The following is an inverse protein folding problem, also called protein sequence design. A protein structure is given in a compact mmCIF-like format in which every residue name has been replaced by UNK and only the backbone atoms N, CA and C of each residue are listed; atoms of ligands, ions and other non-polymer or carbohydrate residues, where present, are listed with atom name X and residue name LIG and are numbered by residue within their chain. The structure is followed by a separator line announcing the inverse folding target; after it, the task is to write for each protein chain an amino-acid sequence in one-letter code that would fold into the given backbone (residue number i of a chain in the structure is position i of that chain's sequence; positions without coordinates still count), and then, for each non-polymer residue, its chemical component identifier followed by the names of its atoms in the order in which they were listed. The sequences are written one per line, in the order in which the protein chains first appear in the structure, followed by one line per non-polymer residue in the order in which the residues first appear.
data_IF_239515649279
#
_entry.id   IF_239515649279
#
_cell.length_a   1.000
_cell.length_b   1.000
_cell.length_c   1.000
_cell.angle_alpha   90.00
_cell.angle_beta   90.00
_cell.angle_gamma   90.00
#
_symmetry.space_group_name_H-M   'P 1'
#
loop_
_entity.id
_entity.type
_entity.pdbx_description
1 polymer ?
#
# COMPACT_ATOMS: atom_id res chain seq x y z
N UNK A 1 22.04 8.83 -89.46
CA UNK A 1 23.16 7.97 -88.93
C UNK A 1 23.82 8.65 -88.45
N UNK A 2 23.34 8.99 -86.73
CA UNK A 2 24.09 9.22 -85.95
C UNK A 2 23.63 9.75 -84.62
N UNK A 3 22.93 9.33 -83.67
CA UNK A 3 22.66 9.44 -82.05
C UNK A 3 23.38 10.69 -81.23
N UNK A 4 22.69 11.62 -81.04
CA UNK A 4 22.81 12.81 -80.25
C UNK A 4 22.68 11.93 -79.24
N UNK A 5 23.32 12.18 -77.91
CA UNK A 5 22.62 11.67 -76.71
C UNK A 5 22.41 13.28 -75.81
N UNK A 6 21.50 13.54 -75.47
CA UNK A 6 21.51 14.63 -74.67
C UNK A 6 21.73 14.61 -73.40
N UNK A 7 22.59 15.07 -72.90
CA UNK A 7 23.09 15.46 -71.46
C UNK A 7 21.44 16.29 -70.72
N UNK A 8 20.69 15.57 -69.43
CA UNK A 8 19.79 16.18 -68.75
C UNK A 8 20.43 16.92 -67.41
N UNK A 9 20.68 17.87 -68.02
CA UNK A 9 21.04 18.60 -66.32
C UNK A 9 20.08 19.04 -65.21
N UNK A 10 20.62 17.87 -64.10
CA UNK A 10 19.48 17.91 -62.83
C UNK A 10 19.90 19.50 -61.94
N UNK A 11 18.97 20.29 -61.44
CA UNK A 11 18.79 21.22 -61.00
C UNK A 11 19.70 21.28 -59.38
N UNK A 12 20.87 22.14 -59.28
CA UNK A 12 21.08 22.09 -57.71
C UNK A 12 20.05 22.76 -56.74
N UNK A 13 19.15 21.79 -56.09
CA UNK A 13 18.41 22.46 -54.81
C UNK A 13 19.00 22.60 -53.47
N UNK A 14 19.83 23.43 -53.43
CA UNK A 14 20.31 23.63 -51.99
C UNK A 14 19.76 24.93 -51.14
N UNK A 15 18.33 23.84 -50.86
CA UNK A 15 17.86 24.83 -49.76
C UNK A 15 18.23 23.87 -48.37
N UNK A 16 18.64 24.68 -47.25
CA UNK A 16 19.08 24.42 -46.13
C UNK A 16 17.78 25.31 -46.00
N UNK A 17 16.81 24.79 -45.57
CA UNK A 17 15.98 25.53 -44.23
C UNK A 17 16.39 24.57 -43.39
N UNK A 18 17.46 25.02 -42.46
CA UNK A 18 17.42 25.55 -41.34
C UNK A 18 16.53 26.34 -40.21
N UNK A 19 15.08 26.27 -40.45
CA UNK A 19 13.82 26.74 -39.62
C UNK A 19 14.88 26.39 -38.24
N UNK A 20 14.87 27.50 -37.46
CA UNK A 20 15.38 27.79 -35.93
C UNK A 20 13.87 27.83 -35.26
N UNK A 21 13.72 26.63 -34.60
CA UNK A 21 12.35 26.23 -33.69
C UNK A 21 12.84 27.18 -32.61
N UNK A 22 11.77 28.36 -32.54
CA UNK A 22 11.63 29.08 -31.95
C UNK A 22 11.80 28.49 -30.04
N UNK A 23 12.44 29.03 -29.20
CA UNK A 23 11.91 28.68 -27.73
C UNK A 23 10.43 28.57 -26.99
N UNK A 24 9.48 29.66 -27.88
CA UNK A 24 8.28 29.13 -28.01
C UNK A 24 7.97 28.52 -28.13
N UNK A 25 8.01 27.52 -29.34
CA UNK A 25 7.73 26.78 -29.98
C UNK A 25 7.77 25.20 -29.16
N UNK A 26 9.18 24.90 -28.75
CA UNK A 26 9.68 24.01 -28.02
C UNK A 26 9.02 23.97 -27.01
N UNK A 27 8.68 25.26 -26.06
CA UNK A 27 8.12 25.33 -25.13
C UNK A 27 6.14 25.03 -25.16
N UNK A 28 5.91 25.14 -26.04
CA UNK A 28 4.39 24.68 -26.89
C UNK A 28 4.28 23.27 -26.85
N UNK A 29 5.14 22.36 -27.82
CA UNK A 29 5.09 21.24 -27.67
C UNK A 29 5.63 20.30 -26.80
N UNK A 30 6.06 21.04 -25.56
CA UNK A 30 6.41 20.59 -24.19
C UNK A 30 4.92 20.04 -23.18
N UNK A 31 4.29 21.04 -23.51
CA UNK A 31 3.10 21.32 -22.58
C UNK A 31 2.11 20.57 -23.67
N UNK A 32 2.07 20.82 -25.00
CA UNK A 32 1.14 19.91 -25.39
C UNK A 32 1.73 18.30 -25.36
N UNK A 33 2.83 17.69 -25.37
CA UNK A 33 3.28 15.92 -25.12
C UNK A 33 2.69 16.29 -23.31
N UNK A 34 3.37 16.75 -22.58
CA UNK A 34 2.62 16.81 -21.03
C UNK A 34 1.39 16.96 -20.99
N UNK A 35 0.41 17.35 -21.24
CA UNK A 35 -1.19 17.01 -21.56
C UNK A 35 -1.33 15.95 -22.09
N UNK A 36 -0.91 15.65 -23.46
CA UNK A 36 -1.46 14.56 -24.04
C UNK A 36 -1.36 13.32 -22.50
N UNK A 37 0.50 13.17 -21.92
CA UNK A 37 0.48 12.16 -20.73
C UNK A 37 -0.38 12.19 -19.66
N UNK A 38 -1.02 13.44 -19.29
CA UNK A 38 -1.56 13.77 -18.73
C UNK A 38 -3.13 12.70 -18.70
N UNK A 39 -3.30 12.68 -19.64
CA UNK A 39 -4.86 12.18 -19.97
C UNK A 39 -4.43 10.96 -19.95
N UNK A 40 -3.54 10.14 -20.24
CA UNK A 40 -3.49 8.66 -20.81
C UNK A 40 -2.88 7.89 -19.98
N UNK A 41 -2.32 8.54 -18.96
CA UNK A 41 -1.26 8.15 -18.06
C UNK A 41 -1.95 7.63 -16.59
N UNK A 42 -1.88 6.22 -15.98
CA UNK A 42 -2.90 5.92 -14.96
C UNK A 42 -2.85 7.22 -13.94
N UNK A 43 -3.13 7.54 -13.13
CA UNK A 43 -3.75 8.62 -11.99
C UNK A 43 -3.04 7.97 -10.38
N UNK A 44 -2.44 8.35 -9.98
CA UNK A 44 -2.23 7.71 -8.48
C UNK A 44 -3.24 7.62 -7.74
N UNK A 45 -4.29 8.55 -7.66
CA UNK A 45 -5.04 9.07 -6.70
C UNK A 45 -6.39 8.26 -7.30
N UNK A 46 -6.24 7.43 -8.38
CA UNK A 46 -7.74 6.75 -8.59
C UNK A 46 -7.26 5.42 -7.82
N UNK A 47 -5.79 4.95 -7.12
CA UNK A 47 -5.54 3.80 -6.42
C UNK A 47 -4.95 4.24 -5.24
N UNK A 48 -4.57 5.30 -4.74
CA UNK A 48 -4.43 5.69 -3.57
C UNK A 48 -4.69 7.66 -3.16
N UNK A 49 -6.40 7.49 -2.59
CA UNK A 49 -7.07 8.68 -2.68
C UNK A 49 -6.23 9.46 -1.59
N UNK A 50 -6.78 10.90 -1.59
CA UNK A 50 -6.45 11.74 -0.48
C UNK A 50 -6.82 11.17 0.81
N UNK A 51 -6.20 10.80 2.07
CA UNK A 51 -6.96 10.49 3.06
C UNK A 51 -6.73 8.90 3.59
N UNK A 52 -6.44 8.40 2.41
CA UNK A 52 -6.61 6.63 2.53
C UNK A 52 -5.15 6.36 3.40
N UNK A 53 -4.58 7.02 4.19
CA UNK A 53 -3.44 7.01 4.90
C UNK A 53 -3.49 7.45 6.35
N UNK A 54 -4.57 7.92 6.84
CA UNK A 54 -5.48 8.29 8.04
C UNK A 54 -4.94 7.47 9.33
N UNK A 55 -4.42 7.73 10.35
CA UNK A 55 -4.19 7.20 11.16
C UNK A 55 -2.88 6.24 10.84
N UNK A 56 -1.87 6.12 10.11
CA UNK A 56 -1.10 5.47 9.46
C UNK A 56 0.46 6.53 10.07
N UNK A 57 1.49 6.00 10.39
CA UNK A 57 2.82 6.42 10.27
C UNK A 57 2.96 6.46 8.80
N UNK A 58 4.36 7.05 8.50
CA UNK A 58 4.34 6.89 7.26
C UNK A 58 6.51 7.36 7.35
N UNK A 59 7.24 6.29 6.92
CA UNK A 59 8.38 6.75 6.38
C UNK A 59 9.06 6.68 5.24
N UNK A 60 9.85 7.90 4.96
CA UNK A 60 10.33 8.32 3.73
C UNK A 60 11.81 8.26 3.79
N UNK A 61 11.93 7.24 3.14
CA UNK A 61 13.48 7.00 2.60
C UNK A 61 14.21 7.71 1.33
N UNK A 62 14.65 8.38 2.04
CA UNK A 62 15.94 9.33 0.64
C UNK A 62 16.69 8.72 0.31
N UNK A 63 17.78 9.48 -0.05
CA UNK A 63 19.07 9.41 -0.94
C UNK A 63 20.33 9.44 0.20
N UNK A 64 20.25 9.78 1.24
CA UNK A 64 21.37 10.45 1.78
C UNK A 64 22.11 9.19 2.59
N UNK A 65 23.19 9.68 2.38
CA UNK A 65 24.78 8.77 2.91
C UNK A 65 24.52 8.35 4.81
N UNK A 66 23.85 8.80 5.31
CA UNK A 66 23.24 8.63 6.79
C UNK A 66 22.63 7.22 6.85
N UNK A 67 22.21 6.83 5.87
CA UNK A 67 21.81 5.58 5.74
C UNK A 67 23.20 4.17 4.76
N UNK A 68 23.53 4.25 5.11
CA UNK A 68 24.93 3.24 4.79
C UNK A 68 25.16 2.46 6.16
N UNK A 69 24.48 1.30 5.82
CA UNK A 69 24.79 0.46 7.12
C UNK A 69 23.35 0.15 7.66
N UNK A 70 22.16 1.34 7.63
CA UNK A 70 21.13 0.91 8.07
C UNK A 70 20.66 -0.07 7.99
N UNK A 71 19.94 -1.01 8.78
CA UNK A 71 18.93 -1.98 8.40
C UNK A 71 17.71 -2.06 8.29
N UNK A 72 16.97 -1.72 6.91
CA UNK A 72 15.79 -1.85 6.12
C UNK A 72 14.73 -3.30 7.00
N UNK A 73 14.92 -4.15 7.60
CA UNK A 73 14.29 -5.05 7.72
C UNK A 73 13.39 -4.33 9.05
N UNK A 74 14.27 -3.94 9.78
CA UNK A 74 13.43 -2.68 10.96
C UNK A 74 11.92 -1.73 10.42
N UNK A 75 12.11 -1.59 9.26
CA UNK A 75 10.01 -1.23 8.40
C UNK A 75 9.73 -2.07 8.31
N UNK A 76 10.05 -3.00 8.66
CA UNK A 76 8.77 -4.12 7.95
C UNK A 76 7.50 -4.12 8.66
N UNK A 77 6.57 -3.68 8.07
CA UNK A 77 5.06 -3.73 8.56
C UNK A 77 5.12 -2.07 8.82
N UNK A 78 5.72 -1.08 7.91
CA UNK A 78 5.84 0.34 8.08
C UNK A 78 5.17 0.10 7.05
N UNK A 79 4.58 1.43 6.70
CA UNK A 79 4.24 2.32 5.50
C UNK A 79 5.47 3.11 5.45
N UNK A 80 5.81 2.93 4.03
CA UNK A 80 7.37 2.90 3.57
C UNK A 80 7.16 3.69 1.77
N UNK A 81 7.37 5.12 1.79
CA UNK A 81 7.60 5.99 0.80
C UNK A 81 9.25 5.74 0.15
N UNK A 82 9.57 5.18 -0.90
CA UNK A 82 10.72 5.30 -1.21
C UNK A 82 11.26 6.16 -2.16
N UNK A 83 12.09 7.03 -2.47
CA UNK A 83 12.37 7.87 -3.20
C UNK A 83 13.42 7.74 -4.55
N UNK A 84 13.11 7.89 -5.69
CA UNK A 84 14.27 7.90 -6.89
C UNK A 84 15.25 6.23 -6.56
N UNK A 85 15.93 5.52 -6.34
CA UNK A 85 16.28 4.20 -6.04
C UNK A 85 16.00 3.94 -4.74
N UNK A 86 15.08 4.43 -4.08
CA UNK A 86 15.50 3.81 -2.51
C UNK A 86 14.78 2.54 -2.74
N UNK A 87 13.92 2.01 -3.54
CA UNK A 87 13.03 0.78 -3.64
C UNK A 87 13.97 -0.31 -3.45
N UNK A 88 15.49 -0.30 -4.58
CA UNK A 88 16.00 -1.43 -4.22
C UNK A 88 17.08 -1.43 -3.27
N UNK A 89 17.03 -1.01 -1.85
CA UNK A 89 17.05 -1.21 -0.63
C UNK A 89 16.36 -1.93 0.09
N UNK A 90 15.04 -1.05 0.08
CA UNK A 90 13.38 -1.88 0.31
C UNK A 90 12.14 -1.92 -0.19
N UNK A 91 12.42 -3.10 -1.34
CA UNK A 91 11.35 -3.63 -2.17
C UNK A 91 9.95 -3.68 -1.79
N UNK A 92 9.78 -3.56 -0.02
CA UNK A 92 8.57 -3.78 0.67
C UNK A 92 7.66 -2.33 0.54
N UNK A 93 8.24 -1.31 -0.11
CA UNK A 93 7.74 0.45 0.01
C UNK A 93 6.14 0.03 -0.84
N UNK A 94 5.39 0.48 -0.14
CA UNK A 94 4.07 0.92 -0.82
C UNK A 94 4.42 1.79 -2.22
N UNK A 95 4.85 2.47 -1.85
CA UNK A 95 5.20 3.21 -2.97
C UNK A 95 6.82 4.04 -3.25
N UNK A 96 7.38 4.19 -4.43
CA UNK A 96 8.32 4.67 -5.35
C UNK A 96 7.88 6.18 -5.87
N UNK A 97 8.54 7.19 -5.37
CA UNK A 97 8.17 8.26 -6.09
C UNK A 97 9.66 8.88 -6.60
N UNK A 98 9.30 9.38 -7.94
CA UNK A 98 10.86 10.03 -8.79
C UNK A 98 9.93 11.08 -9.48
N UNK A 99 10.77 11.46 -10.06
CA UNK A 99 10.53 12.87 -10.88
C UNK A 99 11.23 13.68 -12.15
N UNK A 100 12.66 13.14 -11.84
CA UNK A 100 13.78 13.05 -13.12
C UNK A 100 13.58 11.58 -14.09
N UNK A 101 13.35 12.12 -15.52
CA UNK A 101 13.43 11.40 -16.43
C UNK A 101 14.09 10.28 -17.17
N UNK A 102 15.72 11.06 -16.45
CA UNK A 102 16.85 10.76 -16.69
C UNK A 102 17.07 9.17 -16.39
N UNK A 103 16.23 9.38 -15.02
CA UNK A 103 16.64 7.72 -13.77
C UNK A 103 15.89 6.45 -14.68
N UNK A 104 14.44 7.41 -15.99
CA UNK A 104 13.91 6.11 -16.06
C UNK A 104 14.77 5.61 -17.31
N UNK A 105 15.68 6.70 -18.24
CA UNK A 105 16.47 6.34 -18.83
C UNK A 105 17.37 5.46 -18.37
N UNK A 106 18.11 5.58 -17.35
CA UNK A 106 18.83 4.58 -16.66
C UNK A 106 18.75 3.42 -16.29
N UNK A 107 17.49 2.60 -15.92
CA UNK A 107 17.19 1.80 -16.16
C UNK A 107 16.72 0.90 -17.19
N UNK A 108 16.33 2.10 -18.68
CA UNK A 108 15.98 0.88 -19.26
C UNK A 108 17.07 0.84 -20.34
N UNK A 109 18.22 1.63 -20.20
CA UNK A 109 19.44 1.47 -21.18
C UNK A 109 20.32 0.22 -20.15
N UNK A 110 20.01 0.52 -18.73
CA UNK A 110 20.88 -0.67 -18.04
C UNK A 110 21.95 0.23 -17.51
N UNK A 111 21.63 1.31 -17.29
CA UNK A 111 23.21 2.63 -16.88
C UNK A 111 23.58 2.03 -15.56
N UNK A 112 22.19 1.49 -14.80
CA UNK A 112 22.53 1.56 -13.13
C UNK A 112 22.57 -0.34 -13.16
N UNK A 113 23.12 -0.87 -14.01
CA UNK A 113 23.69 -2.57 -14.07
C UNK A 113 22.11 -3.36 -13.92
N UNK A 114 22.65 -4.41 -14.26
CA UNK A 114 21.22 -5.27 -14.64
C UNK A 114 20.83 -6.02 -13.25
N UNK A 115 21.10 -5.74 -12.03
CA UNK A 115 20.00 -6.05 -10.86
C UNK A 115 19.55 -4.96 -10.57
N UNK A 116 19.95 -3.51 -10.74
CA UNK A 116 18.90 -2.63 -10.27
C UNK A 116 17.56 -2.67 -11.50
N UNK A 117 18.11 -2.52 -12.92
CA UNK A 117 16.91 -3.13 -13.70
C UNK A 117 16.03 -4.13 -13.66
N UNK A 118 16.58 -5.06 -13.03
CA UNK A 118 15.40 -6.71 -12.50
C UNK A 118 14.79 -6.01 -11.14
N UNK A 119 15.20 -5.38 -10.57
CA UNK A 119 14.43 -5.04 -9.09
C UNK A 119 13.60 -3.74 -9.87
N UNK A 120 13.78 -2.66 -10.55
CA UNK A 120 12.95 -2.07 -11.16
C UNK A 120 11.60 -2.76 -11.80
N UNK A 121 11.80 -3.30 -12.04
CA UNK A 121 11.20 -4.34 -13.59
C UNK A 121 9.95 -5.33 -12.39
N UNK A 122 10.29 -5.66 -11.37
CA UNK A 122 9.94 -6.85 -10.25
C UNK A 122 9.30 -6.02 -8.95
N UNK A 123 9.74 -5.11 -8.75
CA UNK A 123 8.87 -3.83 -7.93
C UNK A 123 7.37 -3.89 -7.89
N UNK A 124 6.88 -4.07 -7.03
CA UNK A 124 5.30 -4.40 -6.60
C UNK A 124 4.84 -3.44 -6.17
N UNK A 125 5.38 -2.61 -5.73
CA UNK A 125 5.04 -1.43 -5.52
C UNK A 125 4.43 -0.44 -6.22
N UNK A 126 3.59 1.37 -5.73
CA UNK A 126 3.50 1.75 -6.68
C UNK A 126 4.39 2.38 -7.57
N UNK A 127 5.04 2.25 -8.97
CA UNK A 127 5.91 3.28 -9.61
C UNK A 127 5.63 4.32 -9.60
N UNK A 128 5.94 5.64 -9.42
CA UNK A 128 5.41 6.89 -9.53
C UNK A 128 6.06 7.76 -9.81
N UNK A 129 5.72 8.66 -11.04
CA UNK A 129 6.44 9.93 -11.34
C UNK A 129 5.49 11.26 -11.18
N UNK A 130 6.05 12.25 -10.72
CA UNK A 130 5.98 13.58 -10.49
C UNK A 130 5.83 14.27 -12.05
N UNK A 131 4.70 14.42 -12.37
CA UNK A 131 4.39 15.41 -14.22
C UNK A 131 5.50 15.94 -13.89
N UNK A 132 6.48 16.46 -14.03
CA UNK A 132 7.30 17.56 -14.21
C UNK A 132 7.66 17.88 -15.54
N UNK A 133 7.85 16.57 -15.98
CA UNK A 133 8.62 16.94 -17.54
C UNK A 133 7.63 15.83 -18.62
N UNK A 134 7.67 16.61 -19.82
CA UNK A 134 6.99 15.70 -20.74
C UNK A 134 7.51 14.26 -21.19
N UNK A 135 7.37 13.14 -20.88
CA UNK A 135 7.82 12.23 -20.75
C UNK A 135 6.79 10.58 -21.15
N UNK A 136 7.02 9.88 -22.29
CA UNK A 136 6.29 8.80 -22.39
C UNK A 136 6.19 7.84 -21.08
N UNK A 137 5.21 8.17 -20.33
CA UNK A 137 5.10 6.80 -19.39
C UNK A 137 4.63 5.83 -19.40
N UNK A 138 5.22 4.23 -19.25
CA UNK A 138 4.57 2.82 -19.39
C UNK A 138 2.96 3.37 -18.22
N UNK A 139 2.33 2.11 -19.27
CA UNK A 139 1.19 2.08 -18.72
C UNK A 139 1.06 1.25 -17.03
N UNK A 140 2.14 0.64 -16.59
CA UNK A 140 2.55 0.22 -15.25
C UNK A 140 3.23 1.50 -14.55
N UNK A 141 3.02 2.72 -14.90
CA UNK A 141 3.25 3.46 -13.89
C UNK A 141 2.41 4.69 -13.71
N UNK A 142 2.41 4.93 -12.33
CA UNK A 142 1.63 5.68 -12.04
C UNK A 142 1.68 7.20 -11.89
N UNK A 143 0.77 8.43 -12.50
CA UNK A 143 1.35 9.86 -12.33
C UNK A 143 0.80 10.50 -11.72
N UNK A 144 1.42 11.41 -10.35
CA UNK A 144 0.91 12.41 -9.69
C UNK A 144 1.09 13.66 -10.73
N UNK A 145 -0.14 14.50 -11.04
CA UNK A 145 0.02 15.95 -11.58
C UNK A 145 1.01 17.01 -10.56
N UNK A 146 1.22 17.70 -11.42
CA UNK A 146 1.68 19.27 -10.77
C UNK A 146 0.62 20.38 -11.28
N UNK A 147 0.75 21.06 -10.05
CA UNK A 147 -0.58 22.32 -9.79
C UNK A 147 0.04 23.69 -9.40
N UNK A 148 -0.54 24.72 -9.30
CA UNK A 148 0.28 25.86 -9.04
C UNK A 148 0.48 26.42 -7.30
N UNK A 149 1.06 26.56 -6.72
CA UNK A 149 0.73 26.31 -5.36
C UNK A 149 -0.29 26.93 -4.82
N UNK A 150 -0.67 27.87 -5.34
CA UNK A 150 -2.20 28.79 -5.06
C UNK A 150 -3.26 27.20 -5.08
N UNK A 151 -3.57 26.65 -6.11
CA UNK A 151 -4.53 25.85 -5.84
C UNK A 151 -4.33 24.21 -5.30
N UNK A 152 -3.28 24.50 -4.59
CA UNK A 152 -2.75 23.24 -3.90
C UNK A 152 -3.72 23.14 -2.74
N UNK A 153 -4.04 22.07 -2.37
CA UNK A 153 -5.01 21.44 -1.16
C UNK A 153 -4.70 19.83 -0.58
N UNK A 154 -3.79 20.47 0.59
CA UNK A 154 -3.73 19.11 1.12
C UNK A 154 -4.65 17.94 1.45
N UNK A 155 -5.72 18.14 1.14
CA UNK A 155 -6.68 17.35 1.22
C UNK A 155 -7.43 16.25 0.21
N UNK A 156 -7.36 17.37 -0.94
CA UNK A 156 -7.24 16.72 -2.35
C UNK A 156 -6.07 16.97 -3.60
N UNK A 157 -5.07 15.71 -3.90
CA UNK A 157 -4.43 16.04 -4.83
C UNK A 157 -4.60 15.71 -5.98
N UNK A 158 -6.15 15.22 -6.44
CA UNK A 158 -6.44 14.91 -7.53
C UNK A 158 -5.97 16.36 -8.76
N UNK A 159 -6.36 17.52 -8.18
CA UNK A 159 -5.56 18.10 -9.40
C UNK A 159 -3.85 18.23 -9.55
N UNK A 160 -2.87 17.36 -8.48
CA UNK A 160 -1.49 17.15 -8.55
C UNK A 160 -1.32 18.13 -7.28
N UNK A 161 0.34 18.08 -6.86
CA UNK A 161 0.93 18.83 -6.23
C UNK A 161 2.01 19.96 -6.40
N UNK A 162 2.11 20.63 -5.89
CA UNK A 162 3.66 21.41 -6.34
C UNK A 162 4.57 21.12 -6.38
N UNK A 163 5.26 21.27 -7.51
CA UNK A 163 6.32 21.05 -8.06
C UNK A 163 7.52 21.56 -7.01
N UNK A 164 8.58 20.61 -6.67
CA UNK A 164 9.54 21.09 -6.00
C UNK A 164 10.28 20.69 -6.61
N UNK A 165 12.00 21.19 -6.46
CA UNK A 165 13.23 20.56 -7.02
C UNK A 165 13.68 19.74 -6.22
N UNK A 166 13.23 19.31 -5.00
CA UNK A 166 13.60 17.94 -4.37
C UNK A 166 12.58 16.80 -4.42
N UNK A 167 13.38 15.81 -4.83
CA UNK A 167 11.78 14.83 -5.14
C UNK A 167 11.53 14.19 -3.55
N UNK A 168 12.22 13.91 -2.44
CA UNK A 168 11.55 13.98 -0.91
C UNK A 168 11.10 14.37 -0.76
N UNK A 169 11.29 16.04 -0.71
CA UNK A 169 10.19 17.06 -0.84
C UNK A 169 8.28 16.90 -1.02
N UNK A 170 8.45 16.09 -2.18
CA UNK A 170 7.29 15.70 -3.16
C UNK A 170 6.86 15.07 -2.44
N UNK A 171 7.72 13.62 -1.63
CA UNK A 171 6.93 12.53 -1.57
C UNK A 171 6.46 13.01 -0.06
N UNK A 172 6.63 13.86 0.97
CA UNK A 172 6.53 14.43 1.87
C UNK A 172 5.30 15.00 1.65
N UNK A 173 4.94 15.92 0.78
CA UNK A 173 4.17 16.52 0.42
C UNK A 173 2.58 15.82 -0.13
N UNK A 174 3.24 14.34 -0.92
CA UNK A 174 2.15 13.12 -1.08
C UNK A 174 1.60 12.41 0.24
N UNK A 175 2.66 12.31 1.28
CA UNK A 175 2.10 11.46 2.27
C UNK A 175 1.09 12.35 3.11
N UNK A 176 1.48 13.98 2.95
CA UNK A 176 0.59 14.36 3.90
C UNK A 176 -0.59 14.83 3.18
N UNK A 177 -0.87 14.37 2.23
CA UNK A 177 -2.27 14.45 1.11
C UNK A 177 -2.88 12.94 1.22
N UNK A 178 -2.01 12.10 1.00
CA UNK A 178 -2.40 10.57 1.63
C UNK A 178 -2.94 10.64 2.84
N UNK A 179 -2.75 11.47 4.15
CA UNK A 179 -3.21 11.27 5.56
C UNK A 179 -1.55 10.94 6.44
N UNK A 180 -1.24 10.86 6.24
CA UNK A 180 -0.28 10.34 7.24
C UNK A 180 0.01 11.06 8.41
N UNK A 181 -0.37 10.69 9.49
CA UNK A 181 -0.53 11.23 10.86
C UNK A 181 1.14 11.64 10.90
N UNK A 182 1.74 11.00 11.44
CA UNK A 182 3.36 10.94 11.40
C UNK A 182 4.39 10.90 10.24
N UNK A 183 5.05 11.22 9.91
CA UNK A 183 5.91 11.29 8.82
C UNK A 183 7.48 11.38 9.44
N UNK A 184 8.36 10.06 8.95
CA UNK A 184 9.45 9.87 9.30
C UNK A 184 10.30 10.00 8.40
N UNK A 185 11.45 11.01 8.39
CA UNK A 185 12.34 11.04 7.25
C UNK A 185 13.91 10.53 7.75
N UNK A 186 14.27 9.29 6.79
CA UNK A 186 15.15 8.43 6.64
C UNK A 186 15.79 9.00 5.49
N UNK A 187 17.48 9.24 6.18
CA UNK A 187 18.37 9.53 4.45
C UNK A 187 18.09 11.10 3.70
N UNK A 188 17.25 11.89 5.10
CA UNK A 188 17.50 13.41 4.37
C UNK A 188 18.75 14.26 4.61
N UNK A 189 19.77 13.84 4.65
CA UNK A 189 21.04 14.59 4.94
C UNK A 189 21.30 15.88 4.52
N UNK A 190 20.84 16.08 3.32
CA UNK A 190 21.06 17.73 2.37
C UNK A 190 22.29 17.86 3.03
N UNK A 191 23.33 17.35 2.65
CA UNK A 191 24.77 17.46 2.91
C UNK A 191 25.62 16.89 1.64
N UNK A 192 26.36 17.66 1.20
CA UNK A 192 27.54 17.15 0.49
C UNK A 192 28.56 16.50 1.25
N UNK A 193 29.40 15.85 0.53
CA UNK A 193 31.00 14.81 1.02
C UNK A 193 31.90 15.48 -0.57
N UNK A 194 32.71 16.43 0.31
CA UNK A 194 33.96 16.90 -0.73
C UNK A 194 33.60 17.80 -1.89
N UNK A 195 32.40 18.79 -1.24
CA UNK A 195 31.75 19.99 -2.17
C UNK A 195 31.04 18.79 -3.59
N UNK A 196 30.35 17.99 -3.59
CA UNK A 196 29.49 17.10 -4.29
C UNK A 196 28.04 16.71 -3.63
N UNK A 197 26.94 16.28 -4.63
CA UNK A 197 26.24 15.83 -3.95
C UNK A 197 26.94 13.95 -3.40
N UNK A 198 25.83 13.75 -2.72
CA UNK A 198 26.33 12.20 -1.63
C UNK A 198 25.20 11.49 -1.58
N UNK A 199 24.80 9.90 -1.98
CA UNK A 199 23.99 9.33 -1.76
C UNK A 199 24.75 8.21 -1.33
N UNK A 200 23.54 6.47 -0.39
CA UNK A 200 24.29 6.13 -0.15
C UNK A 200 24.05 4.32 -0.91
N UNK A 201 23.31 4.72 -1.71
CA UNK A 201 23.63 3.96 -3.03
C UNK A 201 25.11 4.50 -4.05
N UNK A 202 25.31 3.34 -4.34
CA UNK A 202 26.36 3.62 -5.51
C UNK A 202 25.90 3.87 -6.97
N UNK A 203 26.88 3.87 -7.71
CA UNK A 203 27.00 3.76 -9.14
C UNK A 203 25.95 4.99 -9.58
N UNK A 204 25.05 6.25 -9.11
CA UNK A 204 24.94 7.35 -9.70
C UNK A 204 25.87 7.78 -11.28
N UNK A 205 25.23 7.92 -12.45
CA UNK A 205 25.79 8.13 -13.98
C UNK A 205 26.68 9.72 -13.57
N UNK A 206 26.05 10.29 -12.60
CA UNK A 206 26.31 11.61 -12.45
C UNK A 206 25.80 12.11 -10.62
N UNK A 207 26.82 13.59 -10.57
CA UNK A 207 26.89 13.97 -9.46
C UNK A 207 27.16 15.52 -9.29
N UNK A 208 25.80 16.00 -8.68
CA UNK A 208 26.25 17.76 -8.90
C UNK A 208 26.75 18.05 -7.40
N UNK A 209 26.81 19.97 -8.02
CA UNK A 209 27.10 20.46 -7.46
C UNK A 209 26.90 20.34 -6.00
N UNK A 210 27.73 20.45 -4.85
CA UNK A 210 26.88 20.09 -3.06
C UNK A 210 25.83 21.54 -2.68
N UNK A 211 25.99 22.71 -3.53
CA UNK A 211 25.04 24.13 -3.41
C UNK A 211 24.09 23.31 -3.66
N UNK A 212 23.58 22.70 -4.34
CA UNK A 212 21.85 22.59 -4.91
C UNK A 212 21.55 22.45 -3.26
N UNK A 213 21.94 21.56 -2.25
CA UNK A 213 21.23 21.37 -1.27
C UNK A 213 20.67 22.48 -0.09
N UNK A 214 21.19 23.36 -0.81
CA UNK A 214 21.08 25.24 -0.03
C UNK A 214 19.25 25.45 -0.53
N UNK A 215 18.99 25.10 -1.86
CA UNK A 215 17.89 25.34 -2.28
C UNK A 215 17.11 24.27 -1.96
N UNK A 216 17.56 22.96 -1.52
CA UNK A 216 16.47 22.12 -1.05
C UNK A 216 15.96 22.42 0.52
N UNK A 217 16.91 22.68 0.96
CA UNK A 217 16.97 23.25 2.67
C UNK A 217 16.14 24.38 2.86
N UNK A 218 15.90 25.55 1.78
CA UNK A 218 14.91 26.33 1.83
C UNK A 218 14.12 26.24 1.48
N UNK A 219 13.50 25.35 0.47
CA UNK A 219 12.51 25.06 0.39
C UNK A 219 11.63 23.99 1.26
N UNK A 220 12.60 23.46 2.07
CA UNK A 220 11.70 22.51 2.96
C UNK A 220 11.53 23.05 3.90
N UNK A 221 12.13 24.66 4.38
CA UNK A 221 11.53 25.73 5.29
C UNK A 221 10.26 26.31 5.00
N UNK A 222 10.01 26.55 3.37
CA UNK A 222 9.09 27.51 3.30
C UNK A 222 7.97 26.58 3.21
N UNK A 223 7.97 25.14 3.06
CA UNK A 223 6.69 24.18 2.78
C UNK A 223 6.58 23.67 4.45
N UNK A 224 7.89 23.66 4.93
CA UNK A 224 7.18 22.95 7.01
C UNK A 224 6.10 23.67 7.15
N UNK A 225 5.57 24.65 7.29
CA UNK A 225 4.91 25.28 8.43
C UNK A 225 3.54 24.84 7.34
N UNK A 226 3.16 24.66 6.34
CA UNK A 226 2.02 24.16 5.46
C UNK A 226 1.88 22.76 6.07
N UNK A 227 2.95 22.37 6.12
CA UNK A 227 2.18 20.34 6.50
C UNK A 227 2.26 20.03 8.55
N UNK A 228 3.07 21.12 8.52
CA UNK A 228 2.63 21.23 10.05
C UNK A 228 1.13 21.06 10.57
N UNK A 229 0.47 21.44 9.56
CA UNK A 229 -0.78 21.54 10.44
C UNK A 229 -2.01 20.17 10.13
N UNK A 230 -1.10 19.69 9.13
CA UNK A 230 -1.30 18.00 8.58
C UNK A 230 -1.06 16.77 9.04
N UNK A 231 0.29 16.67 9.51
CA UNK A 231 1.45 15.42 10.04
C UNK A 231 2.15 16.35 10.97
N UNK A 232 2.52 15.41 11.58
CA UNK A 232 3.91 15.83 12.79
C UNK A 232 5.24 15.19 11.80
N UNK A 233 6.00 15.70 11.54
CA UNK A 233 7.22 15.56 10.77
C UNK A 233 8.47 15.51 11.57
N UNK A 234 9.31 14.42 11.50
CA UNK A 234 10.26 14.18 12.48
C UNK A 234 11.48 13.44 11.31
N UNK A 235 12.83 14.11 11.45
CA UNK A 235 13.80 13.67 10.97
C UNK A 235 14.59 13.17 11.43
N UNK A 236 14.82 11.76 11.06
CA UNK A 236 15.64 10.77 11.72
C UNK A 236 17.04 10.69 11.74
N UNK A 237 17.50 11.77 10.98
CA UNK A 237 19.34 11.95 10.98
C UNK A 237 19.61 13.30 11.81
N UNK A 238 19.94 13.41 13.29
CA UNK A 238 20.21 14.46 13.50
C UNK A 238 21.01 15.47 13.29
N UNK A 239 22.08 15.24 12.72
CA UNK A 239 23.35 15.38 11.46
C UNK A 239 22.65 15.96 10.07
N UNK A 240 21.28 16.12 10.26
CA UNK A 240 20.87 16.35 9.04
C UNK A 240 21.03 18.12 8.31
N UNK A 241 21.39 18.92 7.44
CA UNK A 241 21.16 19.93 7.23
C UNK A 241 19.47 20.59 7.38
N UNK A 242 18.85 19.80 7.04
CA UNK A 242 17.61 20.31 7.47
C UNK A 242 17.01 20.20 8.59
N UNK A 243 16.54 22.09 9.32
CA UNK A 243 16.40 22.22 10.71
C UNK A 243 15.28 22.23 11.15
N UNK A 244 14.13 22.61 9.61
CA UNK A 244 12.73 22.82 10.28
C UNK A 244 11.69 21.25 10.78
N UNK A 245 12.10 20.68 10.76
CA UNK A 245 11.41 19.59 11.77
C UNK A 245 11.95 19.41 12.86
N UNK A 246 11.88 18.44 13.99
CA UNK A 246 11.70 17.73 14.72
C UNK A 246 13.11 16.36 14.82
N UNK A 247 13.93 16.39 15.66
CA UNK A 247 14.70 15.15 15.32
C UNK A 247 14.30 13.95 16.20
N UNK A 248 14.92 12.71 16.16
CA UNK A 248 14.69 11.64 16.66
C UNK A 248 16.01 10.80 16.42
N UNK A 249 15.83 9.51 16.95
CA UNK A 249 17.10 8.47 16.19
C UNK A 249 15.60 7.28 16.40
N UNK A 250 15.97 6.51 14.94
CA UNK A 250 15.59 5.33 15.04
C UNK A 250 14.95 4.25 16.29
N UNK A 251 16.09 3.76 16.76
CA UNK A 251 15.89 3.42 18.24
C UNK A 251 14.98 3.62 18.81
N UNK A 252 14.63 5.42 19.08
CA UNK A 252 13.52 5.82 20.22
C UNK A 252 12.56 5.61 19.97
N UNK A 253 11.79 5.21 18.57
CA UNK A 253 10.94 5.46 18.21
C UNK A 253 10.10 4.63 18.73
N UNK A 254 8.58 4.55 19.18
CA UNK A 254 7.89 3.96 19.90
C UNK A 254 7.44 2.48 18.62
N UNK A 255 7.77 1.15 18.95
CA UNK A 255 7.33 0.08 18.53
C UNK A 255 6.05 0.11 18.44
N UNK A 256 5.33 -0.48 17.66
CA UNK A 256 3.75 -1.01 17.44
C UNK A 256 3.70 -2.42 16.57
N UNK A 257 3.33 -2.81 17.42
CA UNK A 257 2.67 -4.56 17.11
C UNK A 257 1.71 -4.62 16.55
N UNK A 258 2.01 -5.07 14.87
CA UNK A 258 0.88 -4.82 14.42
C UNK A 258 1.11 -6.58 13.73
N UNK A 259 -0.75 -7.24 13.83
CA UNK A 259 -0.87 -8.55 13.34
C UNK A 259 -0.56 -8.77 11.35
N UNK A 260 0.36 -9.56 11.18
CA UNK A 260 0.35 -10.10 10.27
C UNK A 260 -1.12 -10.50 9.81
N UNK A 261 -1.81 -10.00 8.62
CA UNK A 261 -3.04 -10.19 7.76
C UNK A 261 -2.77 -11.66 7.17
N UNK A 262 -3.91 -12.70 7.83
CA UNK A 262 -3.87 -14.05 7.06
C UNK A 262 -4.48 -14.35 6.10
N UNK A 263 -4.62 -15.06 5.63
CA UNK A 263 -6.32 -16.09 4.44
C UNK A 263 -5.53 -17.33 4.13
N UNK A 264 -6.94 -17.42 3.87
CA UNK A 264 -6.86 -18.74 2.54
C UNK A 264 -7.84 -18.86 1.57
N UNK A 265 -7.69 -19.21 0.64
CA UNK A 265 -8.61 -19.37 -0.51
C UNK A 265 -8.69 -20.58 -1.03
N UNK A 266 -9.60 -21.50 -1.70
CA UNK A 266 -10.10 -22.75 -1.89
C UNK A 266 -9.27 -22.45 -3.44
N UNK A 267 -8.29 -23.67 -3.79
CA UNK A 267 -7.39 -23.55 -4.81
C UNK A 267 -8.61 -23.87 -6.37
N UNK A 268 -8.96 -23.82 -7.63
CA UNK A 268 -9.39 -23.80 -8.39
C UNK A 268 -10.96 -23.39 -8.15
N UNK A 269 -11.37 -22.16 -7.42
CA UNK A 269 -12.82 -21.73 -7.46
C UNK A 269 -12.41 -19.81 -7.47
N UNK A 270 -14.07 -19.81 -7.53
CA UNK A 270 -13.45 -18.02 -7.74
C UNK A 270 -12.92 -17.42 -6.38
N UNK A 271 -12.56 -18.01 -5.73
CA UNK A 271 -11.98 -16.89 -4.76
C UNK A 271 -10.14 -16.81 -5.14
N UNK A 272 -9.77 -17.36 -5.69
CA UNK A 272 -8.81 -17.15 -6.29
C UNK A 272 -8.59 -15.39 -7.30
N UNK A 273 -10.13 -15.41 -7.42
CA UNK A 273 -9.86 -13.97 -7.81
C UNK A 273 -9.85 -13.01 -6.73
N UNK A 274 -11.09 -13.58 -5.62
CA UNK A 274 -11.32 -12.86 -4.32
C UNK A 274 -10.17 -12.53 -3.73
N UNK A 275 -9.32 -13.16 -3.58
CA UNK A 275 -7.95 -12.96 -2.42
C UNK A 275 -7.07 -11.76 -2.92
N UNK A 276 -7.02 -11.62 -4.32
CA UNK A 276 -6.44 -10.71 -5.26
C UNK A 276 -6.71 -9.44 -4.41
N UNK A 277 -8.10 -9.10 -4.21
CA UNK A 277 -8.85 -7.78 -3.40
C UNK A 277 -8.21 -7.67 -2.24
N UNK A 278 -8.23 -8.39 -1.56
CA UNK A 278 -7.59 -8.52 -0.13
C UNK A 278 -6.33 -8.19 -0.33
N UNK A 279 -5.70 -8.85 -0.72
CA UNK A 279 -3.59 -8.45 -1.28
C UNK A 279 -3.56 -7.19 -1.67
N UNK A 280 -4.59 -6.49 -2.47
CA UNK A 280 -4.43 -5.26 -2.76
C UNK A 280 -4.42 -4.48 -1.69
N UNK A 281 -5.78 -4.92 -1.05
CA UNK A 281 -5.92 -3.96 -0.31
C UNK A 281 -4.41 -3.37 1.63
N UNK A 282 -4.34 -4.90 1.67
CA UNK A 282 -3.02 -4.88 2.35
C UNK A 282 -1.92 -3.93 1.62
N UNK A 283 -1.35 -4.26 0.37
CA UNK A 283 -0.47 -3.86 0.11
C UNK A 283 -0.63 -2.21 -0.52
N UNK A 284 -2.42 -1.78 -0.42
CA UNK A 284 -2.20 -0.04 -0.14
C UNK A 284 -1.93 0.49 1.41
N UNK A 285 -1.99 -0.11 2.32
CA UNK A 285 -1.96 0.12 3.73
C UNK A 285 -0.36 -0.19 4.41
N UNK A 286 0.43 -0.61 3.56
CA UNK A 286 1.70 -1.20 3.71
C UNK A 286 1.78 -2.42 5.23
N UNK A 287 0.31 -3.11 5.22
CA UNK A 287 0.27 -4.32 5.74
C UNK A 287 1.29 -5.66 4.98
N UNK A 288 1.55 -6.28 6.26
CA UNK A 288 2.11 -7.88 6.05
C UNK A 288 1.00 -8.54 6.21
N UNK A 289 1.10 -9.37 4.97
CA UNK A 289 0.61 -10.50 5.04
C UNK A 289 0.74 -12.09 4.32
N UNK A 290 -0.09 -13.44 4.55
CA UNK A 290 0.57 -14.32 4.51
C UNK A 290 -0.81 -15.30 3.69
N UNK A 291 -1.48 -15.42 2.38
CA UNK A 291 -2.20 -16.40 1.96
C UNK A 291 -2.02 -17.63 1.61
N UNK A 292 -2.75 -18.31 1.98
CA UNK A 292 -2.41 -20.03 1.50
C UNK A 292 -3.59 -19.97 0.43
N UNK A 293 -3.30 -20.73 -0.29
CA UNK A 293 -3.95 -21.50 -1.20
C UNK A 293 -4.39 -23.02 -0.75
N UNK A 294 -5.55 -23.50 -0.45
CA UNK A 294 -5.55 -24.51 0.45
C UNK A 294 -6.62 -25.27 -0.81
N UNK A 295 -6.12 -27.14 -0.67
CA UNK A 295 -6.46 -27.70 -1.63
C UNK A 295 -8.31 -27.82 -1.41
N UNK A 296 -8.84 -28.53 -2.81
CA UNK A 296 -10.39 -28.10 -2.65
C UNK A 296 -10.98 -29.98 -1.76
N UNK A 297 -11.27 -29.87 -1.07
CA UNK A 297 -11.74 -31.13 0.34
C UNK A 297 -13.56 -31.96 -0.51
N UNK A 298 -13.71 -31.01 -1.68
CA UNK A 298 -15.27 -31.38 -2.50
C UNK A 298 -16.42 -30.42 -2.29
N UNK A 299 -16.61 -30.00 -0.97
CA UNK A 299 -17.53 -28.99 -0.53
C UNK A 299 -17.04 -27.90 0.35
N UNK A 300 -17.79 -27.06 0.39
CA UNK A 300 -18.08 -25.54 0.82
C UNK A 300 -17.41 -26.10 2.05
N UNK A 301 -18.25 -26.75 2.82
CA UNK A 301 -18.49 -27.19 3.94
C UNK A 301 -17.21 -27.64 4.79
N UNK A 302 -16.56 -29.10 3.98
CA UNK A 302 -15.32 -29.28 4.10
C UNK A 302 -14.56 -27.84 4.18
N UNK A 303 -13.91 -27.25 3.41
CA UNK A 303 -13.71 -26.23 2.92
C UNK A 303 -13.68 -25.23 4.08
N UNK A 304 -14.70 -25.04 4.63
CA UNK A 304 -14.85 -23.79 5.65
C UNK A 304 -14.35 -24.49 7.17
N UNK A 305 -14.59 -25.84 7.49
CA UNK A 305 -14.40 -26.52 8.76
C UNK A 305 -12.45 -26.55 8.63
N UNK A 306 -11.87 -26.76 7.57
CA UNK A 306 -10.86 -26.75 7.53
C UNK A 306 -9.90 -25.63 7.96
N UNK A 307 -10.55 -24.26 8.05
CA UNK A 307 -9.63 -22.85 8.80
C UNK A 307 -9.16 -23.21 10.11
N UNK A 308 -10.02 -23.83 10.75
CA UNK A 308 -9.33 -24.03 12.22
C UNK A 308 -7.89 -24.17 12.15
N UNK A 309 -7.47 -25.46 11.59
CA UNK A 309 -6.91 -26.00 10.92
C UNK A 309 -5.04 -24.90 10.64
N UNK A 310 -5.77 -24.30 9.70
CA UNK A 310 -4.81 -23.44 9.03
C UNK A 310 -4.74 -22.29 9.42
N UNK A 311 -5.92 -21.84 10.82
CA UNK A 311 -5.43 -20.62 11.94
C UNK A 311 -4.17 -21.13 12.51
N UNK A 312 -4.23 -22.34 13.79
CA UNK A 312 -2.90 -23.09 14.38
C UNK A 312 -1.82 -22.68 13.73
N UNK A 313 -1.78 -23.35 12.07
CA UNK A 313 -0.94 -23.42 11.14
C UNK A 313 -0.25 -21.82 10.93
N UNK A 314 -0.99 -21.49 10.68
CA UNK A 314 -0.46 -19.75 10.83
C UNK A 314 0.13 -19.27 11.96
N UNK A 315 -0.75 -19.75 13.11
CA UNK A 315 -0.05 -19.21 14.84
C UNK A 315 1.75 -19.70 14.87
N UNK A 316 1.50 -21.15 14.28
CA UNK A 316 2.83 -21.97 14.69
C UNK A 316 4.16 -21.27 13.43
N UNK A 317 3.76 -20.92 12.48
CA UNK A 317 4.45 -20.42 11.33
C UNK A 317 4.92 -18.80 11.28
N UNK A 318 4.04 -17.95 12.33
CA UNK A 318 4.18 -16.62 12.55
C UNK A 318 4.45 -16.72 13.98
N UNK A 319 5.61 -17.18 14.51
CA UNK A 319 5.97 -17.43 16.43
C UNK A 319 5.48 -16.24 16.78
N UNK A 320 5.65 -15.78 17.90
CA UNK A 320 5.59 -14.27 18.55
C UNK A 320 5.15 -12.73 17.59
N UNK A 321 4.69 -13.33 16.64
CA UNK A 321 3.35 -12.47 15.76
C UNK A 321 1.96 -12.85 16.00
N UNK A 322 1.02 -11.90 16.23
CA UNK A 322 -0.25 -11.89 16.27
C UNK A 322 -0.69 -11.77 14.78
N UNK A 323 -1.85 -12.48 14.80
CA UNK A 323 -3.03 -12.66 13.07
C UNK A 323 -3.88 -12.03 13.47
N UNK A 324 -4.32 -11.26 11.83
CA UNK A 324 -5.49 -10.58 11.66
C UNK A 324 -5.83 -11.91 10.33
N UNK A 325 -7.37 -12.39 10.80
CA UNK A 325 -7.91 -13.40 9.73
C UNK A 325 -8.48 -12.59 9.44
N UNK A 326 -8.92 -12.66 7.83
CA UNK A 326 -9.83 -11.95 6.72
C UNK A 326 -10.52 -12.69 5.92
N UNK A 327 -11.74 -13.18 5.88
CA UNK A 327 -11.80 -14.27 4.67
C UNK A 327 -11.43 -13.88 3.59
N UNK A 328 -11.03 -14.72 2.49
CA UNK A 328 -10.73 -14.33 0.94
C UNK A 328 -11.50 -13.62 0.27
N UNK A 329 -12.96 -13.23 0.52
CA UNK A 329 -13.80 -12.43 -0.36
C UNK A 329 -13.49 -11.03 0.70
N UNK A 330 -12.91 -10.85 1.62
CA UNK A 330 -12.94 -9.83 2.21
C UNK A 330 -12.01 -8.43 1.58
N UNK A 331 -12.40 -6.99 2.21
CA UNK A 331 -11.15 -6.34 1.09
C UNK A 331 -10.83 -4.90 2.80
N UNK A 332 -9.77 -4.64 2.98
CA UNK A 332 -9.45 -3.06 3.46
C UNK A 332 -9.93 -1.96 3.25
N UNK A 333 -10.54 -1.40 4.01
CA UNK A 333 -10.98 -0.17 2.71
C UNK A 333 -10.34 0.89 3.48
N UNK A 334 -10.07 0.66 5.00
CA UNK A 334 -9.18 1.92 5.58
C UNK A 334 -8.85 1.41 6.91
N UNK A 335 -7.65 2.38 7.31
CA UNK A 335 -6.89 1.60 8.02
C UNK A 335 -7.11 0.52 9.45
N UNK A 336 -7.19 -0.31 9.43
CA UNK A 336 -7.70 -1.19 10.73
C UNK A 336 -6.79 -0.50 12.34
N UNK A 337 -7.02 0.72 12.61
CA UNK A 337 -6.22 1.39 14.04
C UNK A 337 -6.43 0.49 15.03
N UNK A 338 -7.80 0.17 15.01
CA UNK A 338 -7.19 -0.90 16.23
C UNK A 338 -6.77 -1.98 16.54
N UNK A 339 -5.94 -2.28 15.54
CA UNK A 339 -5.57 -3.51 16.17
C UNK A 339 -3.49 -2.83 16.09
N UNK A 340 -3.46 -2.41 15.95
CA UNK A 340 -2.13 -1.37 16.39
C UNK A 340 -2.17 -2.24 17.80
N UNK A 341 -1.07 -2.22 18.61
CA UNK A 341 -1.00 -2.89 19.82
C UNK A 341 -2.30 -3.50 20.42
N UNK A 342 -2.84 -4.29 20.08
CA UNK A 342 -4.19 -5.02 20.46
C UNK A 342 -3.91 -6.10 21.52
N UNK A 343 -4.61 -5.82 22.74
CA UNK A 343 -4.30 -6.21 23.59
C UNK A 343 -5.09 -7.54 24.23
N UNK A 344 -6.05 -7.72 23.55
CA UNK A 344 -6.89 -8.80 24.10
C UNK A 344 -5.98 -10.28 23.69
N UNK A 345 -6.83 -11.42 23.97
CA UNK A 345 -6.43 -12.78 23.67
C UNK A 345 -7.06 -12.60 22.07
N UNK A 346 -8.13 -12.14 21.94
CA UNK A 346 -9.52 -12.53 20.36
C UNK A 346 -9.84 -10.92 20.09
N UNK A 347 -10.66 -11.12 19.00
CA UNK A 347 -11.38 -9.79 18.90
C UNK A 347 -12.24 -10.04 17.52
N UNK A 348 -13.00 -10.08 17.22
CA UNK A 348 -14.18 -10.16 16.39
C UNK A 348 -15.56 -9.53 16.68
N UNK A 349 -16.38 -9.00 15.51
CA UNK A 349 -17.52 -8.80 15.58
C UNK A 349 -18.50 -9.34 15.74
N UNK A 350 -19.39 -8.96 16.99
CA UNK A 350 -20.32 -9.81 16.83
C UNK A 350 -21.92 -8.94 17.12
N UNK A 351 -22.54 -9.14 16.08
CA UNK A 351 -23.74 -8.84 15.45
C UNK A 351 -25.23 -9.10 16.55
N UNK A 352 -26.14 -8.12 16.10
CA UNK A 352 -27.44 -8.18 16.88
C UNK A 352 -28.24 -8.41 15.20
N UNK A 353 -28.74 -9.72 15.70
CA UNK A 353 -29.13 -10.06 14.71
C UNK A 353 -30.42 -9.91 13.96
N UNK A 354 -31.35 -9.56 15.06
CA UNK A 354 -32.64 -8.56 14.54
C UNK A 354 -32.57 -7.23 13.67
N UNK A 355 -31.49 -6.90 13.87
CA UNK A 355 -30.87 -5.33 13.74
C UNK A 355 -30.56 -5.53 12.34
N UNK A 356 -29.38 -6.56 11.50
CA UNK A 356 -29.41 -7.27 9.86
C UNK A 356 -30.01 -8.15 9.59
N UNK A 357 -30.93 -8.61 10.57
CA UNK A 357 -31.61 -9.87 9.59
C UNK A 357 -33.22 -9.61 10.12
N UNK A 358 -33.83 -8.88 9.86
CA UNK A 358 -34.83 -8.94 10.53
C UNK A 358 -35.61 -9.62 9.85
N UNK A 359 -36.25 -10.19 8.51
CA UNK A 359 -37.02 -10.85 7.93
C UNK A 359 -36.24 -12.44 7.95
N UNK A 360 -35.06 -13.12 8.33
CA UNK A 360 -34.51 -14.41 8.12
C UNK A 360 -34.95 -15.19 9.44
N UNK A 361 -34.54 -13.71 10.73
CA UNK A 361 -34.52 -14.53 11.61
C UNK A 361 -35.46 -15.31 12.64
N UNK A 362 -36.79 -15.25 11.95
CA UNK A 362 -37.88 -16.33 12.46
C UNK A 362 -37.80 -17.29 11.26
N UNK A 363 -37.21 -17.53 10.13
CA UNK A 363 -37.51 -18.95 9.45
C UNK A 363 -35.58 -19.63 9.11
N UNK A 364 -35.53 -19.34 9.57
CA UNK A 364 -34.23 -19.82 9.09
C UNK A 364 -33.34 -20.78 10.25
N UNK A 365 -33.15 -22.40 9.49
CA UNK A 365 -32.28 -23.29 10.19
C UNK A 365 -30.95 -22.94 11.48
N UNK A 366 -30.70 -21.78 11.10
CA UNK A 366 -29.67 -21.15 12.03
C UNK A 366 -30.33 -20.43 13.05
N UNK A 367 -31.84 -20.37 13.36
CA UNK A 367 -32.27 -19.30 14.74
C UNK A 367 -32.45 -20.96 15.95
N UNK A 368 -32.34 -21.95 15.11
CA UNK A 368 -33.05 -23.26 16.23
C UNK A 368 -31.37 -23.47 16.48
N UNK A 369 -30.42 -23.24 15.67
CA UNK A 369 -29.33 -23.41 16.31
C UNK A 369 -28.29 -22.70 16.87
N UNK A 370 -28.78 -21.18 16.79
CA UNK A 370 -28.00 -20.39 17.28
C UNK A 370 -29.12 -19.52 18.85
N UNK A 371 -29.62 -20.40 19.59
CA UNK A 371 -30.18 -19.73 20.80
C UNK A 371 -29.83 -18.77 21.16
N UNK A 372 -29.60 -17.40 20.31
CA UNK A 372 -29.35 -15.76 20.58
C UNK A 372 -29.19 -15.04 19.99
N UNK A 373 -29.54 -13.59 20.40
CA UNK A 373 -29.99 -12.54 19.61
C UNK A 373 -28.30 -12.22 19.10
N UNK A 374 -27.24 -12.82 19.46
CA UNK A 374 -25.76 -11.90 19.14
C UNK A 374 -25.37 -13.01 18.38
N UNK A 375 -24.63 -12.94 17.40
CA UNK A 375 -23.50 -13.83 16.60
C UNK A 375 -22.29 -13.37 16.28
N UNK A 376 -21.67 -13.80 16.78
CA UNK A 376 -19.75 -13.70 16.88
C UNK A 376 -19.68 -13.95 14.61
N UNK A 377 -19.28 -12.88 13.58
CA UNK A 377 -18.69 -13.47 12.65
C UNK A 377 -17.52 -13.82 12.45
N UNK A 378 -17.27 -14.94 11.65
CA UNK A 378 -16.14 -15.50 11.07
C UNK A 378 -15.09 -15.17 10.41
N UNK A 379 -15.69 -13.66 9.39
CA UNK A 379 -14.98 -13.06 8.47
C UNK A 379 -13.81 -12.30 8.40
N UNK A 380 -13.74 -11.42 10.00
CA UNK A 380 -12.81 -10.83 10.63
C UNK A 380 -12.47 -11.32 11.93
N UNK A 381 -11.47 -11.82 11.90
CA UNK A 381 -10.62 -12.03 13.13
C UNK A 381 -9.42 -12.02 13.84
N UNK A 382 -9.18 -11.62 15.37
CA UNK A 382 -7.86 -10.69 15.52
C UNK A 382 -7.41 -12.51 16.55
N UNK A 383 -6.28 -12.55 16.44
CA UNK A 383 -5.71 -13.45 17.40
C UNK A 383 -4.18 -13.27 17.80
N UNK A 384 -4.31 -12.88 19.42
CA UNK A 384 -3.48 -12.88 19.64
C UNK A 384 -2.17 -14.22 20.23
N UNK A 385 -1.02 -14.37 19.31
CA UNK A 385 -0.26 -15.21 19.44
C UNK A 385 0.45 -15.73 20.86
N UNK A 386 -0.32 -16.07 21.95
CA UNK A 386 -0.25 -16.75 22.96
C UNK A 386 -1.21 -18.27 23.37
N UNK A 387 -0.93 -18.69 24.35
CA UNK A 387 -1.68 -19.64 25.05
C UNK A 387 -3.10 -19.86 25.07
N UNK A 388 -3.60 -18.82 25.50
CA UNK A 388 -5.53 -18.91 25.54
C UNK A 388 -6.07 -18.55 24.10
N UNK A 389 -5.17 -17.86 23.11
CA UNK A 389 -5.60 -18.08 21.70
C UNK A 389 -5.91 -18.98 21.10
N UNK A 390 -4.55 -19.66 21.11
CA UNK A 390 -4.19 -21.42 21.00
C UNK A 390 -5.40 -22.33 21.76
N UNK A 391 -5.42 -22.10 22.98
CA UNK A 391 -6.35 -23.29 23.84
C UNK A 391 -7.92 -22.88 23.31
N UNK A 392 -8.50 -21.96 22.61
CA UNK A 392 -9.81 -21.58 22.36
C UNK A 392 -9.74 -22.05 20.50
N UNK A 393 -8.64 -22.42 19.94
CA UNK A 393 -8.76 -22.71 18.69
C UNK A 393 -8.40 -24.30 18.96
N UNK A 394 -8.27 -24.82 19.81
CA UNK A 394 -7.85 -25.94 19.69
C UNK A 394 -9.32 -26.87 20.29
N UNK A 395 -9.66 -25.85 21.16
CA UNK A 395 -11.46 -26.09 21.62
C UNK A 395 -12.43 -26.22 20.52
N UNK A 396 -11.92 -25.26 19.77
CA UNK A 396 -13.06 -25.08 18.61
C UNK A 396 -12.72 -26.63 17.62
N UNK A 397 -11.73 -26.42 17.41
CA UNK A 397 -11.76 -28.17 16.49
C UNK A 397 -12.38 -29.14 17.10
N UNK A 398 -11.79 -29.30 18.60
CA UNK A 398 -12.55 -30.58 19.05
C UNK A 398 -14.09 -30.77 18.83
N UNK A 399 -14.53 -29.33 18.95
CA UNK A 399 -16.19 -28.86 18.92
C UNK A 399 -16.74 -29.04 17.16
N UNK A 400 -15.88 -29.01 16.30
CA UNK A 400 -16.12 -28.79 15.53
C UNK A 400 -15.62 -29.70 14.40
N UNK A 401 -15.17 -31.00 15.15
CA UNK A 401 -14.66 -32.55 14.62
C UNK A 401 -16.23 -33.36 13.63
N UNK A 402 -16.92 -33.55 14.13
CA UNK A 402 -17.63 -34.04 13.98
C UNK A 402 -18.67 -33.88 12.52
N UNK A 403 -18.33 -32.03 11.98
CA UNK A 403 -18.60 -31.67 10.71
C UNK A 403 -20.12 -31.84 10.42
N UNK A 404 -21.13 -31.56 11.79
CA UNK A 404 -22.27 -31.89 11.83
C UNK A 404 -23.19 -30.66 10.81
N UNK A 405 -24.15 -30.45 11.28
CA UNK A 405 -25.07 -29.64 10.45
C UNK A 405 -24.89 -28.09 10.64
N UNK A 406 -24.61 -28.22 12.18
CA UNK A 406 -24.00 -26.85 12.55
C UNK A 406 -22.96 -26.10 12.38
N UNK A 407 -22.80 -25.08 12.03
CA UNK A 407 -22.07 -24.04 11.14
C UNK A 407 -20.78 -23.72 12.73
N UNK A 408 -19.73 -24.02 11.79
CA UNK A 408 -18.53 -23.42 12.50
C UNK A 408 -18.58 -22.67 13.46
N UNK A 409 -19.11 -21.30 13.14
CA UNK A 409 -19.32 -20.44 13.67
C UNK A 409 -19.82 -20.59 15.65
N UNK A 410 -21.04 -21.37 15.17
CA UNK A 410 -21.47 -21.67 16.69
C UNK A 410 -21.09 -22.44 17.34
N UNK A 411 -20.06 -23.42 17.18
CA UNK A 411 -18.98 -23.78 18.11
C UNK A 411 -18.00 -22.68 18.86
N UNK A 412 -17.56 -21.49 17.85
CA UNK A 412 -16.83 -20.76 17.82
C UNK A 412 -17.11 -19.96 19.33
N UNK A 413 -18.33 -19.50 20.05
CA UNK A 413 -18.73 -19.19 20.60
C UNK A 413 -18.72 -20.20 22.34
N UNK A 414 -19.05 -21.43 21.58
CA UNK A 414 -18.40 -22.13 23.52
C UNK A 414 -17.11 -22.51 22.98
N UNK A 415 -16.27 -22.56 22.24
CA UNK A 415 -14.93 -22.19 22.55
C UNK A 415 -14.30 -21.17 23.17
N UNK A 416 -14.50 -19.97 23.12
CA UNK A 416 -14.17 -18.96 23.90
C UNK A 416 -15.01 -18.72 25.42
N UNK A 417 -16.07 -19.60 25.49
CA UNK A 417 -16.35 -19.16 26.72
C UNK A 417 -15.64 -20.36 27.54
N UNK A 418 -15.16 -21.64 26.97
CA UNK A 418 -14.78 -22.58 27.60
C UNK A 418 -13.42 -22.83 27.90
N UNK A 419 -12.70 -21.18 27.63
CA UNK A 419 -11.26 -21.02 28.50
C UNK A 419 -11.31 -20.03 28.85
N UNK A 420 -10.99 -20.36 30.82
CA UNK A 420 -10.86 -19.71 31.53
C UNK A 420 -9.86 -18.26 31.77
N UNK A 421 -10.37 -17.19 32.29
CA UNK A 421 -9.76 -16.04 32.04
C UNK A 421 -9.35 -15.60 30.29
N UNK A 422 -9.84 -15.79 28.95
CA UNK A 422 -10.01 -15.58 28.00
C UNK A 422 -10.64 -13.94 27.74
N UNK A 423 -9.47 -13.33 27.37
CA UNK A 423 -9.98 -11.56 26.81
C UNK A 423 -10.63 -11.88 25.16
N UNK A 424 -11.63 -11.73 25.55
CA UNK A 424 -12.73 -11.32 24.29
C UNK A 424 -12.60 -9.77 23.73
N UNK A 425 -12.76 -8.91 22.67
CA UNK A 425 -12.95 -7.85 22.30
C UNK A 425 -13.84 -8.01 21.22
N UNK A 426 -14.89 -7.34 21.92
CA UNK A 426 -15.74 -6.87 20.45
C UNK A 426 -15.40 -5.73 19.95
N UNK A 427 -15.56 -6.16 18.67
CA UNK A 427 -14.88 -4.95 17.30
C UNK A 427 -16.57 -4.16 16.77
N UNK A 428 -16.10 -3.07 16.66
CA UNK A 428 -16.81 -2.26 16.24
C UNK A 428 -17.81 -3.14 14.45
N UNK A 429 -19.15 -2.68 13.96
CA UNK A 429 -19.69 -3.61 13.22
C UNK A 429 -19.00 -3.50 12.15
N UNK A 430 -18.55 -2.33 11.69
CA UNK A 430 -17.41 -1.98 10.78
C UNK A 430 -16.16 -2.55 10.48
N UNK A 431 -15.79 -3.66 11.17
CA UNK A 431 -14.56 -4.55 11.17
C UNK A 431 -14.94 -5.54 10.36
N UNK A 432 -16.29 -5.88 10.04
CA UNK A 432 -16.68 -7.14 9.57
C UNK A 432 -17.81 -6.85 8.72
N UNK A 433 -17.62 -5.62 8.09
CA UNK A 433 -19.27 -5.47 7.52
C UNK A 433 -19.60 -6.26 6.30
N UNK A 434 -20.32 -6.94 6.29
CA UNK A 434 -21.15 -7.39 5.07
C UNK A 434 -21.86 -6.35 3.77
N UNK A 435 -21.36 -6.57 2.52
CA UNK A 435 -21.71 -5.16 2.02
C UNK A 435 -22.78 -5.01 1.37
N UNK A 436 -23.60 -5.60 1.87
CA UNK A 436 -25.12 -5.49 1.14
C UNK A 436 -26.40 -5.27 2.48
N UNK A 437 -25.78 -5.64 3.20
CA UNK A 437 -26.87 -6.40 5.18
C UNK A 437 -26.21 -5.39 5.58
N UNK A 438 -24.69 -5.02 5.98
CA UNK A 438 -24.64 -3.83 7.49
C UNK A 438 -24.59 -2.66 6.42
N UNK A 439 -24.90 -1.91 5.76
CA UNK A 439 -24.88 -0.95 5.33
C UNK A 439 -24.98 0.60 6.46
N UNK A 440 -25.66 0.01 7.68
CA UNK A 440 -25.97 0.78 9.00
C UNK A 440 -24.93 0.77 9.10
N UNK A 441 -23.38 -0.20 9.26
CA UNK A 441 -22.78 -0.35 10.58
C UNK A 441 -21.86 1.12 10.16
N UNK A 442 -21.78 1.87 8.96
CA UNK A 442 -21.42 3.24 9.29
C UNK A 442 -20.19 2.88 7.57
N UNK A 443 -18.71 3.79 7.71
CA UNK A 443 -17.91 3.79 6.98
C UNK A 443 -17.58 2.45 6.92
N UNK A 444 -17.05 1.25 5.85
CA UNK A 444 -16.52 0.19 6.00
C UNK A 444 -14.83 0.36 6.50
N UNK A 445 -14.24 -0.16 7.62
CA UNK A 445 -13.12 -0.65 7.64
C UNK A 445 -12.54 -1.92 6.87
N UNK A 446 -13.28 -2.86 7.54
CA UNK A 446 -13.02 -4.35 6.38
C UNK A 446 -14.29 -4.80 6.26
N UNK A 447 -14.47 -4.63 4.75
CA UNK A 447 -15.62 -5.37 4.18
C UNK A 447 -15.77 -6.21 3.49
N UNK A 448 -16.71 -7.33 3.94
CA UNK A 448 -16.80 -8.81 2.76
C UNK A 448 -18.08 -9.06 2.11
N UNK A 449 -17.56 -9.18 0.88
CA UNK A 449 -18.46 -9.29 -0.30
C UNK A 449 -19.40 -10.57 -0.70
N UNK A 450 -18.94 -11.57 0.53
CA UNK A 450 -20.17 -12.80 0.39
C UNK A 450 -20.00 -13.30 -1.14
N UNK A 451 -18.69 -13.97 -1.65
CA UNK A 451 -18.65 -14.40 -2.80
C UNK A 451 -19.38 -16.02 -3.28
N UNK A 452 -19.64 -16.42 -1.57
CA UNK A 452 -20.79 -17.89 -1.52
C UNK A 452 -22.26 -17.34 -2.02
N UNK A 453 -22.44 -16.24 -1.89
CA UNK A 453 -23.90 -15.54 -1.89
C UNK A 453 -23.96 -15.11 -3.54
N UNK A 454 -22.69 -14.94 -4.41
CA UNK A 454 -22.55 -14.29 -5.72
C UNK A 454 -22.63 -15.48 -6.25
N UNK A 455 -23.28 -16.46 -6.38
CA UNK A 455 -22.90 -18.01 -7.13
C UNK A 455 -21.16 -17.82 -7.49
N UNK A 456 -20.35 -17.42 -7.14
CA UNK A 456 -19.07 -18.02 -7.76
C UNK A 456 -18.16 -19.24 -7.14
N UNK A 457 -19.43 -19.78 -6.14
CA UNK A 457 -19.14 -20.98 -5.76
C UNK A 457 -19.07 -22.53 -7.41
N UNK A 458 -18.70 -23.02 -7.56
CA UNK A 458 -18.36 -24.15 -8.60
C UNK A 458 -18.41 -25.57 -8.42
N UNK A 459 -18.58 -25.48 -7.21
CA UNK A 459 -18.90 -27.01 -6.05
C UNK A 459 -20.32 -26.58 -6.06
N UNK A 460 -21.35 -27.10 -6.07
CA UNK A 460 -22.92 -27.44 -5.46
C UNK A 460 -22.70 -27.58 -3.92
N UNK A 461 -23.71 -26.65 -3.17
CA UNK A 461 -23.39 -26.74 -1.82
C UNK A 461 -23.39 -28.45 -1.16
#
# INVERSE_FOLDING_TARGET
MSDVKAREQLPNENHSHGGSISMSQVNKDKRLAQMFVSRTAHKLWQSLPSGIWIGRRCFIIGGGPSLKGFDFNQLKGELVITVNRGFESYPDAVLNLAQDARLWGWYENGDLGAEAKKKFETYKGYRTWLNVQAFPYPEDISVVEICHSSDFKFNNYVGGIPPHGNTGLNALCLAACLGASEIYLLGFDCKGINGRTANFHAGYPDSADESIYKNFIDEFKEVAHLIRHRSKVINLNPNSGIRCFEFAEFKDLPKINRPIVVSFFTKGTGYEKEIKRLEESCHKFGLEYDFLGAENLGTWRKNIHSRIKILLGFLDKHTGRDILYIDADGAILNYPVLFDNFQEDFGAVEIDRQRYFPETWNKSIWSEAIRGKFEILGGTMYFKNNKNARAMLEEWEKLDAPMDTVLSQVHLQKAIDSVPGFKFKKLPDNYCQIFDIMASAGEPVIEHYQASRRGLLTTKL
#
